data_IF_595920830502
#
_entry.id   IF_595920830502
#
_cell.length_a   1.000
_cell.length_b   1.000
_cell.length_c   1.000
_cell.angle_alpha   90.00
_cell.angle_beta   90.00
_cell.angle_gamma   90.00
#
_symmetry.space_group_name_H-M   'P 1'
#
loop_
_entity.id
_entity.type
_entity.pdbx_description
1 polymer ?
#
# COMPACT_ATOMS: atom_id res chain seq x y z
N UNK A 1 7.36 -8.84 4.21
CA UNK A 1 6.58 -9.51 4.39
C UNK A 1 5.13 -9.63 4.31
N UNK A 2 4.49 -8.29 4.70
CA UNK A 2 3.14 -8.42 4.85
C UNK A 2 2.94 -7.80 3.12
N UNK A 3 3.71 -7.13 2.42
CA UNK A 3 3.59 -6.65 0.90
C UNK A 3 3.64 -7.95 0.42
N UNK A 4 4.47 -8.92 0.55
CA UNK A 4 4.92 -10.16 -0.39
C UNK A 4 3.65 -11.23 -0.28
N UNK A 5 2.68 -11.45 0.74
CA UNK A 5 1.76 -12.01 0.91
C UNK A 5 0.28 -11.38 0.20
N UNK A 6 0.53 -10.20 0.07
CA UNK A 6 -0.92 -9.14 -0.28
C UNK A 6 -0.73 -9.55 -1.85
N UNK A 7 0.58 -9.99 -2.69
CA UNK A 7 0.78 -10.38 -3.84
C UNK A 7 -0.24 -11.29 -4.44
N UNK A 8 -0.15 -12.50 -3.49
CA UNK A 8 -1.10 -13.58 -3.99
C UNK A 8 -2.25 -13.66 -3.72
N UNK A 9 -2.83 -12.78 -2.81
CA UNK A 9 -4.34 -11.82 -3.03
C UNK A 9 -4.63 -11.45 -3.69
N UNK A 10 -3.85 -10.14 -4.14
CA UNK A 10 -4.13 -9.04 -4.88
C UNK A 10 -4.20 -9.66 -6.89
N UNK A 11 -3.07 -11.02 -6.94
CA UNK A 11 -3.21 -11.78 -8.10
C UNK A 11 -4.36 -12.59 -8.25
N UNK A 12 -4.67 -13.17 -7.56
CA UNK A 12 -6.32 -14.09 -7.12
C UNK A 12 -6.74 -13.12 -7.70
N UNK A 13 -7.21 -11.61 -7.03
CA UNK A 13 -8.37 -11.02 -7.33
C UNK A 13 -8.60 -10.39 -8.36
N UNK A 14 -6.91 -10.29 -8.92
CA UNK A 14 -6.81 -9.67 -10.50
C UNK A 14 -7.59 -10.83 -11.54
N UNK A 15 -6.57 -12.02 -11.40
CA UNK A 15 -7.18 -13.29 -12.21
C UNK A 15 -8.97 -13.29 -12.31
N UNK A 16 -9.30 -13.41 -11.32
CA UNK A 16 -10.76 -13.42 -11.16
C UNK A 16 -11.47 -12.33 -11.63
N UNK A 17 -11.14 -11.07 -11.69
CA UNK A 17 -11.67 -9.74 -12.43
C UNK A 17 -11.50 -9.92 -13.91
N UNK A 18 -10.38 -10.85 -14.73
CA UNK A 18 -10.19 -11.12 -15.88
C UNK A 18 -10.96 -12.01 -16.21
N UNK A 19 -11.46 -12.94 -15.83
CA UNK A 19 -11.94 -14.02 -16.45
C UNK A 19 -12.83 -14.20 -17.05
N UNK A 20 -14.14 -13.85 -16.66
CA UNK A 20 -14.83 -13.42 -17.64
C UNK A 20 -15.62 -12.10 -17.04
N UNK A 21 -16.77 -11.88 -18.09
CA UNK A 21 -17.87 -10.82 -17.47
C UNK A 21 -18.65 -11.21 -15.93
N UNK A 22 -18.96 -12.32 -15.42
CA UNK A 22 -19.29 -13.19 -14.32
C UNK A 22 -17.95 -13.40 -13.12
N UNK A 23 -16.94 -13.35 -13.79
CA UNK A 23 -15.40 -13.71 -12.87
C UNK A 23 -15.45 -11.92 -12.15
N UNK A 24 -15.76 -10.88 -13.60
CA UNK A 24 -15.47 -9.38 -12.86
C UNK A 24 -16.62 -8.91 -11.42
N UNK A 25 -18.08 -9.59 -12.07
CA UNK A 25 -19.04 -9.57 -11.06
C UNK A 25 -18.59 -10.18 -9.51
N UNK A 26 -18.13 -11.37 -10.10
CA UNK A 26 -17.37 -12.23 -8.53
C UNK A 26 -16.67 -10.80 -7.81
N UNK A 27 -16.09 -10.97 -8.24
CA UNK A 27 -14.86 -9.96 -7.51
C UNK A 27 -15.17 -8.73 -7.22
N UNK A 28 -16.00 -8.07 -7.90
CA UNK A 28 -17.21 -7.03 -7.24
C UNK A 28 -17.45 -7.12 -5.87
N UNK A 29 -18.23 -8.46 -5.81
CA UNK A 29 -19.05 -8.85 -5.25
C UNK A 29 -18.10 -9.03 -3.62
N UNK A 30 -16.82 -9.76 -4.23
CA UNK A 30 -15.57 -9.83 -3.04
C UNK A 30 -15.68 -8.75 -2.14
N UNK A 31 -15.27 -7.54 -3.21
CA UNK A 31 -14.64 -6.61 -3.05
C UNK A 31 -16.00 -4.84 -1.95
N UNK A 32 -17.31 -5.72 -2.44
CA UNK A 32 -18.25 -5.42 -1.58
C UNK A 32 -18.38 -5.39 -0.01
N UNK A 33 -17.41 -6.50 0.10
CA UNK A 33 -17.63 -6.92 1.80
C UNK A 33 -16.81 -5.90 2.71
N UNK A 34 -17.53 -5.54 3.36
CA UNK A 34 -17.26 -4.50 4.45
C UNK A 34 -15.51 -5.40 5.05
N UNK A 35 -14.98 -6.32 5.51
CA UNK A 35 -14.16 -7.18 5.74
C UNK A 35 -12.80 -7.28 4.15
N UNK A 36 -13.28 -7.61 3.33
CA UNK A 36 -12.34 -7.41 2.13
C UNK A 36 -12.00 -5.81 1.70
N UNK A 37 -12.87 -5.03 1.77
CA UNK A 37 -12.72 -3.46 1.73
C UNK A 37 -11.44 -2.94 3.13
N UNK A 38 -11.53 -3.74 4.00
CA UNK A 38 -10.53 -3.18 5.05
C UNK A 38 -9.30 -4.02 5.43
N UNK A 39 -9.08 -5.30 4.42
CA UNK A 39 -8.00 -5.87 4.11
C UNK A 39 -6.96 -5.19 3.12
N UNK A 40 -7.97 -4.64 1.91
CA UNK A 40 -7.65 -3.91 0.80
C UNK A 40 -7.14 -3.10 1.25
N UNK A 41 -7.76 -2.51 2.10
CA UNK A 41 -6.98 -0.67 2.50
C UNK A 41 -6.10 -1.39 2.94
N UNK A 42 -6.03 -2.13 4.08
CA UNK A 42 -4.57 -2.48 4.99
C UNK A 42 -3.46 -3.27 4.01
N UNK A 43 -3.63 -3.77 2.94
CA UNK A 43 -2.54 -4.23 1.74
C UNK A 43 -1.71 -3.23 1.34
N UNK A 44 -2.94 -1.82 0.84
CA UNK A 44 -2.62 -0.22 0.20
C UNK A 44 -1.64 0.21 1.12
N UNK A 45 -2.62 0.31 2.25
CA UNK A 45 -1.18 1.06 3.43
C UNK A 45 0.08 0.51 3.83
N UNK A 46 -0.06 -0.92 3.94
CA UNK A 46 1.48 -1.60 4.09
C UNK A 46 2.67 -1.25 3.01
N UNK A 47 1.40 -1.10 1.66
CA UNK A 47 2.06 -1.05 0.52
C UNK A 47 2.70 0.57 0.53
N UNK A 48 2.02 1.57 0.70
CA UNK A 48 1.94 2.82 1.00
C UNK A 48 3.49 3.06 1.68
N UNK A 49 3.43 2.38 3.26
CA UNK A 49 4.40 2.49 4.02
C UNK A 49 5.82 1.92 3.44
N UNK A 50 5.61 0.99 2.76
CA UNK A 50 7.07 0.48 2.74
C UNK A 50 7.82 1.03 1.27
N UNK A 51 6.48 1.40 0.10
CA UNK A 51 7.40 2.68 -0.84
C UNK A 51 7.85 3.81 -0.10
N UNK A 52 6.91 4.71 0.89
CA UNK A 52 7.73 5.80 1.12
C UNK A 52 9.04 5.32 2.09
N UNK A 53 9.03 4.85 2.76
CA UNK A 53 10.54 4.12 3.52
C UNK A 53 11.27 3.47 2.59
N UNK A 54 11.01 3.15 1.49
CA UNK A 54 11.95 1.99 0.62
C UNK A 54 13.12 3.75 -0.32
N UNK A 55 11.92 4.55 -0.86
CA UNK A 55 12.47 5.67 -1.37
C UNK A 55 13.29 6.38 -0.48
N UNK A 56 12.50 6.80 0.94
CA UNK A 56 13.67 7.52 1.92
C UNK A 56 14.92 6.67 1.90
N UNK A 57 14.96 5.52 1.70
CA UNK A 57 16.11 4.52 1.84
C UNK A 57 16.95 4.94 0.50
N UNK A 58 16.28 4.93 -0.66
CA UNK A 58 17.34 5.06 -1.71
C UNK A 58 17.88 6.58 -2.01
N UNK A 59 17.12 7.68 -1.12
CA UNK A 59 17.38 8.96 -1.09
C UNK A 59 18.69 9.00 0.28
N UNK A 60 19.00 8.11 0.82
CA UNK A 60 20.38 8.10 1.97
C UNK A 60 21.21 7.15 0.68
N UNK A 61 20.71 6.35 0.16
CA UNK A 61 21.66 5.36 -0.40
C UNK A 61 22.68 6.62 -1.67
N UNK A 62 22.29 7.52 -2.43
CA UNK A 62 22.18 7.84 -3.10
C UNK A 62 22.95 9.69 -2.84
N UNK A 63 22.89 9.88 -1.47
CA UNK A 63 23.56 10.77 -0.58
C UNK A 63 22.56 12.13 -0.80
N UNK A 64 21.24 11.87 -1.50
CA UNK A 64 20.46 13.43 -0.99
C UNK A 64 19.89 13.47 0.56
N UNK A 65 20.01 12.52 1.04
CA UNK A 65 20.13 12.98 2.69
C UNK A 65 20.97 12.77 3.50
N UNK A 66 21.16 13.32 3.78
CA UNK A 66 22.44 13.62 5.06
C UNK A 66 21.94 12.37 6.73
N UNK A 67 23.07 11.16 6.63
CA UNK A 67 23.57 10.56 7.45
C UNK A 67 23.87 10.35 9.02
N UNK A 68 22.85 11.30 9.12
CA UNK A 68 22.79 12.17 10.82
C UNK A 68 21.63 11.78 11.48
N UNK A 69 21.59 11.68 13.23
CA UNK A 69 20.41 11.07 13.87
C UNK A 69 19.25 12.43 13.54
N UNK A 70 19.36 13.52 13.81
CA UNK A 70 18.59 14.89 13.26
C UNK A 70 18.14 14.84 11.98
N UNK A 71 18.67 14.43 10.69
CA UNK A 71 18.11 14.31 9.59
C UNK A 71 17.52 12.77 9.37
N UNK A 72 17.65 11.63 9.98
CA UNK A 72 16.80 10.38 10.39
C UNK A 72 15.50 10.46 10.54
N UNK A 73 15.41 11.11 11.89
CA UNK A 73 14.22 11.50 13.06
C UNK A 73 13.27 12.46 12.03
N UNK A 74 13.64 13.45 11.16
CA UNK A 74 13.11 14.70 10.49
C UNK A 74 12.42 13.76 9.06
N UNK A 75 13.22 12.91 8.71
CA UNK A 75 12.85 12.14 7.24
C UNK A 75 12.07 11.02 7.35
N UNK A 76 12.03 9.86 8.70
CA UNK A 76 11.35 9.19 8.89
C UNK A 76 9.81 9.61 9.60
N UNK A 77 10.01 10.73 9.95
CA UNK A 77 8.58 11.71 9.98
C UNK A 77 7.77 12.02 9.37
N UNK A 78 8.27 12.65 8.01
CA UNK A 78 7.94 12.92 6.76
C UNK A 78 6.96 11.36 6.47
N UNK A 79 8.06 10.73 6.11
CA UNK A 79 7.77 9.32 5.56
C UNK A 79 6.32 8.96 6.60
N UNK A 80 6.37 9.06 7.76
CA UNK A 80 4.85 8.29 8.13
C UNK A 80 3.86 9.49 7.71
N UNK A 81 4.25 10.79 7.49
CA UNK A 81 2.63 11.63 7.65
C UNK A 81 2.48 11.89 5.78
N UNK A 82 3.48 11.23 4.90
CA UNK A 82 3.31 10.85 3.36
C UNK A 82 2.32 9.74 3.68
N UNK A 83 2.58 8.39 4.59
CA UNK A 83 1.98 7.62 4.25
C UNK A 83 0.33 7.54 5.25
N UNK A 84 0.14 8.20 5.94
CA UNK A 84 -0.99 8.63 6.71
C UNK A 84 -1.73 8.87 5.29
N UNK A 85 -1.35 10.32 5.10
CA UNK A 85 -1.96 10.68 3.75
C UNK A 85 -2.18 9.35 2.79
N UNK A 86 -1.61 8.86 2.39
CA UNK A 86 -1.85 8.02 1.34
C UNK A 86 -2.86 6.79 1.71
N UNK A 87 -2.91 6.19 3.56
CA UNK A 87 -3.84 5.48 3.78
C UNK A 87 -4.98 6.24 3.65
N UNK A 88 -4.84 7.03 4.18
CA UNK A 88 -6.02 7.74 3.84
C UNK A 88 -7.13 8.18 2.64
N UNK A 89 -6.25 8.52 1.37
CA UNK A 89 -6.53 8.76 -0.14
C UNK A 89 -6.74 6.91 -0.55
N UNK A 90 -6.33 5.92 0.13
CA UNK A 90 -6.53 4.72 -0.21
C UNK A 90 -7.77 3.91 0.56
N UNK A 91 -8.23 4.34 1.76
CA UNK A 91 -9.49 4.72 2.36
C UNK A 91 -10.48 5.10 1.09
N UNK A 92 -10.53 6.25 0.93
CA UNK A 92 -11.07 6.77 0.05
C UNK A 92 -11.55 6.22 -1.60
N UNK A 93 -9.94 5.92 -2.09
CA UNK A 93 -10.63 4.55 -2.99
C UNK A 93 -11.24 3.27 -3.02
N UNK A 94 -11.32 2.27 -1.63
CA UNK A 94 -11.66 1.57 -1.32
C UNK A 94 -13.12 1.14 -1.07
N UNK A 95 -13.82 2.47 -0.66
CA UNK A 95 -15.10 2.80 0.23
C UNK A 95 -15.59 3.63 -0.73
#
# INVERSE_FOLDING_TARGET
MITFVAIGILLWLLGLSLSSPEGFQQASAVMDSFIAKFIMWGILTALAYHIAGGIRHLMMDFGYLGETLETGKLSAQIAFGITVVLSILAGVLVW
#
